data_IF_015812438694
#
_entry.id   IF_015812438694
#
_cell.length_a   1.000
_cell.length_b   1.000
_cell.length_c   1.000
_cell.angle_alpha   90.00
_cell.angle_beta   90.00
_cell.angle_gamma   90.00
#
_symmetry.space_group_name_H-M   'P 1'
#
loop_
_entity.id
_entity.type
_entity.pdbx_description
1 polymer ?
#
# COMPACT_ATOMS: atom_id res chain seq x y z
N UNK A 1 3.12 1.26 -30.74
CA UNK A 1 2.88 0.16 -30.72
C UNK A 1 4.30 -0.37 -29.12
N UNK A 2 3.23 -1.23 -28.03
CA UNK A 2 4.14 -2.09 -27.45
C UNK A 2 2.67 -2.45 -26.71
N UNK A 3 2.88 -4.06 -26.19
CA UNK A 3 1.90 -5.03 -26.04
C UNK A 3 1.52 -4.65 -24.58
N UNK A 4 0.31 -5.01 -24.09
CA UNK A 4 -0.43 -6.31 -24.97
C UNK A 4 -1.25 -6.19 -22.89
N UNK A 5 -2.48 -6.69 -23.25
CA UNK A 5 -3.78 -7.24 -22.31
C UNK A 5 -3.59 -7.97 -21.36
N UNK A 6 -3.52 -8.89 -20.47
CA UNK A 6 -3.84 -9.29 -19.74
C UNK A 6 -4.12 -8.69 -17.67
N UNK A 7 -5.55 -8.48 -17.60
CA UNK A 7 -6.20 -7.97 -16.71
C UNK A 7 -7.41 -9.28 -16.17
N UNK A 8 -6.43 -10.62 -15.75
CA UNK A 8 -7.48 -11.36 -14.97
C UNK A 8 -8.01 -10.45 -13.66
N UNK A 9 -9.40 -10.62 -14.60
CA UNK A 9 -10.69 -10.37 -13.50
C UNK A 9 -11.12 -11.32 -12.36
N UNK A 10 -10.16 -11.00 -10.90
CA UNK A 10 -10.29 -11.76 -9.83
C UNK A 10 -10.84 -10.32 -8.79
N UNK A 11 -12.33 -10.50 -8.12
CA UNK A 11 -12.75 -9.90 -7.18
C UNK A 11 -12.06 -7.86 -7.54
N UNK A 12 -11.97 -7.31 -7.97
CA UNK A 12 -11.49 -5.59 -8.13
C UNK A 12 -11.25 -5.25 -6.76
N UNK A 13 -10.28 -5.55 -6.65
CA UNK A 13 -9.08 -4.88 -5.91
C UNK A 13 -9.40 -3.71 -6.28
N UNK A 14 -9.06 -2.43 -4.91
CA UNK A 14 -8.86 -1.33 -5.73
C UNK A 14 -7.75 -0.92 -6.09
N UNK A 15 -6.61 -1.33 -5.83
CA UNK A 15 -5.34 -1.51 -5.72
C UNK A 15 -4.53 -2.57 -6.44
N UNK A 16 -3.75 -2.68 -7.57
CA UNK A 16 -2.83 -3.75 -8.25
C UNK A 16 -2.26 -3.69 -7.73
N UNK A 17 -1.35 -4.71 -7.65
CA UNK A 17 0.31 -5.22 -7.01
C UNK A 17 0.76 -4.40 -7.14
N UNK A 18 1.36 -3.76 -8.26
CA UNK A 18 2.14 -2.67 -8.80
C UNK A 18 2.07 -1.58 -7.98
N UNK A 19 1.03 -1.07 -7.98
CA UNK A 19 1.03 0.11 -7.04
C UNK A 19 1.14 -0.14 -5.35
N UNK A 20 0.75 -1.28 -5.19
CA UNK A 20 1.26 -1.62 -3.65
C UNK A 20 2.59 -1.79 -3.54
N UNK A 21 3.40 -2.48 -4.48
CA UNK A 21 4.69 -2.21 -4.38
C UNK A 21 5.50 -1.06 -4.47
N UNK A 22 4.96 -0.30 -5.09
CA UNK A 22 5.39 1.09 -5.08
C UNK A 22 4.75 1.77 -3.79
N UNK A 23 3.55 1.86 -3.51
CA UNK A 23 3.57 2.17 -2.04
C UNK A 23 4.37 2.18 -0.52
N UNK A 24 4.52 0.74 -0.99
CA UNK A 24 5.58 0.08 0.20
C UNK A 24 7.15 0.97 -0.26
N UNK A 25 7.42 0.99 -1.19
CA UNK A 25 8.59 1.59 -1.57
C UNK A 25 8.32 3.22 -1.12
N UNK A 26 8.36 3.87 -1.52
CA UNK A 26 7.46 5.24 -0.93
C UNK A 26 7.40 4.95 0.76
N UNK A 27 6.72 4.03 1.52
CA UNK A 27 6.74 4.49 2.60
C UNK A 27 8.11 3.82 3.37
N UNK A 28 8.98 2.95 3.02
CA UNK A 28 9.97 2.79 3.29
C UNK A 28 10.98 3.60 2.94
N UNK A 29 11.08 4.76 1.73
CA UNK A 29 12.11 6.14 1.90
C UNK A 29 11.15 6.80 3.08
N UNK A 30 10.41 6.72 3.87
CA UNK A 30 9.89 7.82 4.73
C UNK A 30 8.72 8.53 4.36
N UNK A 31 8.25 8.15 3.22
CA UNK A 31 6.87 9.10 3.10
C UNK A 31 5.76 8.24 4.23
N UNK A 32 5.32 8.75 4.93
CA UNK A 32 4.15 8.48 6.19
C UNK A 32 2.89 9.31 6.09
N UNK A 33 2.55 9.97 5.13
CA UNK A 33 2.05 10.76 4.81
C UNK A 33 0.10 9.73 4.37
N UNK A 34 -0.23 8.98 4.99
CA UNK A 34 -1.57 8.03 4.74
C UNK A 34 -2.68 9.20 3.64
N UNK A 35 -2.70 9.97 4.05
CA UNK A 35 -3.54 11.22 3.69
C UNK A 35 -2.98 11.47 1.97
N UNK A 36 -2.03 12.01 1.82
CA UNK A 36 -0.89 12.15 0.30
C UNK A 36 -1.42 10.74 -0.34
N UNK A 37 -0.93 9.40 0.33
CA UNK A 37 -0.89 7.92 -0.44
C UNK A 37 -2.30 7.70 -0.89
N UNK A 38 -3.47 8.19 -0.01
CA UNK A 38 -4.63 8.16 -0.44
C UNK A 38 -5.16 8.22 -1.62
N UNK A 39 -5.12 9.72 -1.49
CA UNK A 39 -5.28 11.04 -2.58
C UNK A 39 -4.98 10.22 -3.43
N UNK A 40 -3.67 10.04 -4.02
CA UNK A 40 -2.52 9.62 -4.70
C UNK A 40 -2.69 8.36 -6.23
N UNK A 41 -3.34 7.48 -4.80
CA UNK A 41 -3.85 6.15 -5.37
C UNK A 41 -5.03 6.03 -5.23
N UNK A 42 -6.22 7.03 -4.91
CA UNK A 42 -7.64 7.20 -5.14
C UNK A 42 -8.15 6.21 -4.37
N UNK A 43 -7.65 5.90 -3.36
CA UNK A 43 -8.41 4.83 -2.20
C UNK A 43 -8.34 5.50 -0.86
N UNK A 44 -9.06 4.58 -0.30
CA UNK A 44 -9.20 5.18 1.90
C UNK A 44 -8.01 4.64 2.33
N UNK A 45 -7.43 6.01 3.13
CA UNK A 45 -6.68 6.16 4.08
C UNK A 45 -6.45 4.47 4.92
N UNK A 46 -7.60 3.69 4.61
CA UNK A 46 -7.68 2.75 5.77
C UNK A 46 -6.85 1.35 4.31
N UNK A 47 -7.62 1.48 3.58
CA UNK A 47 -7.21 0.52 2.26
C UNK A 47 -5.73 0.45 1.89
N UNK A 48 -4.92 1.92 1.71
CA UNK A 48 -3.61 2.18 1.30
C UNK A 48 -2.85 1.70 2.65
N UNK A 49 -3.01 2.24 3.92
CA UNK A 49 -2.32 1.23 4.78
C UNK A 49 -2.36 -0.16 5.14
N UNK A 50 -3.53 -0.57 5.54
CA UNK A 50 -3.06 -2.26 4.97
C UNK A 50 -2.69 -2.82 3.91
N UNK A 51 -2.59 -2.27 2.80
CA UNK A 51 -2.04 -2.44 2.00
C UNK A 51 -0.22 -2.50 1.98
N UNK A 52 0.36 -1.57 2.39
CA UNK A 52 1.56 -0.75 2.79
C UNK A 52 2.28 -2.08 3.70
N UNK A 53 1.26 -2.06 4.92
CA UNK A 53 1.32 -2.97 5.90
C UNK A 53 1.23 -3.95 5.71
N UNK A 54 1.14 -4.88 4.28
CA UNK A 54 0.97 -6.51 3.87
C UNK A 54 -0.15 -7.04 5.04
N UNK A 55 -1.39 -6.28 5.29
CA UNK A 55 -2.38 -7.33 5.75
C UNK A 55 -2.99 -7.56 4.79
N UNK A 56 -3.17 -6.93 3.77
CA UNK A 56 -4.17 -7.38 2.69
C UNK A 56 -3.17 -8.23 1.42
N UNK A 57 -2.09 -7.73 0.96
CA UNK A 57 -0.88 -7.98 -0.01
C UNK A 57 -0.05 -9.26 0.51
N UNK A 58 -0.35 -10.11 1.33
CA UNK A 58 0.86 -10.82 2.50
C UNK A 58 1.81 -11.62 1.39
N UNK A 59 1.00 -11.86 -0.17
CA UNK A 59 1.84 -12.17 -0.84
C UNK A 59 3.41 -11.76 -1.55
N UNK A 60 3.00 -10.66 -1.02
CA UNK A 60 4.20 -9.23 -1.75
C UNK A 60 5.28 -9.28 -0.98
N UNK A 61 6.62 -8.67 -1.25
CA UNK A 61 7.54 -8.36 -0.51
C UNK A 61 7.39 -7.20 -0.23
N UNK A 62 8.11 -7.08 1.31
CA UNK A 62 8.24 -6.42 2.35
C UNK A 62 6.65 -5.32 2.97
N UNK A 63 6.48 -6.29 4.32
CA UNK A 63 6.09 -4.53 4.89
C UNK A 63 6.71 -4.72 6.07
N UNK A 64 7.32 -3.53 6.28
CA UNK A 64 8.35 -4.04 8.04
C UNK A 64 7.00 -4.30 8.68
N UNK A 65 7.64 -5.39 9.60
CA UNK A 65 6.67 -6.16 10.65
C UNK A 65 6.34 -5.15 11.56
N UNK A 66 4.87 -5.01 11.57
CA UNK A 66 4.32 -4.19 13.04
C UNK A 66 5.17 -4.56 13.91
N UNK A 67 5.63 -3.44 14.57
CA UNK A 67 6.29 -3.15 15.40
C UNK A 67 4.81 -2.42 16.63
N UNK A 68 3.74 -3.37 16.64
CA UNK A 68 2.64 -2.82 17.38
C UNK A 68 3.15 -3.20 18.87
N UNK A 69 3.81 -2.48 19.58
CA UNK A 69 3.98 -2.84 21.15
C UNK A 69 5.21 -1.83 21.43
N UNK A 70 5.76 -0.73 21.02
CA UNK A 70 6.93 -0.05 21.38
C UNK A 70 6.20 1.83 20.49
N UNK A 71 5.15 2.51 21.89
CA UNK A 71 4.93 3.52 22.06
C UNK A 71 3.92 4.10 21.16
N UNK A 72 3.36 5.20 21.13
CA UNK A 72 2.40 5.92 20.75
C UNK A 72 3.54 6.67 19.49
N UNK A 73 2.62 6.46 18.10
CA UNK A 73 3.33 8.09 17.82
C UNK A 73 1.88 9.05 17.48
N UNK A 74 3.31 10.36 17.85
CA UNK A 74 2.17 11.18 18.17
C UNK A 74 2.24 12.18 16.73
N UNK A 75 0.33 12.26 16.66
CA UNK A 75 0.20 13.25 15.64
C UNK A 75 -0.53 14.46 17.15
N UNK A 76 0.33 15.60 16.60
CA UNK A 76 -0.14 16.84 17.36
C UNK A 76 -0.44 17.31 18.71
#
# INVERSE_FOLDING_TARGET
>A
MFLGRFAVQSRKRKLTTEQVLEARLRFASGEREWGKLSRDYGVSRETIKSAVVGETFKELPMPPKRVFGQRPFPYG
#
